data_IF_438711242530
#
_entry.id   IF_438711242530
#
_cell.length_a   1.000
_cell.length_b   1.000
_cell.length_c   1.000
_cell.angle_alpha   90.00
_cell.angle_beta   90.00
_cell.angle_gamma   90.00
#
_symmetry.space_group_name_H-M   'P 1'
#
loop_
_entity.id
_entity.type
_entity.pdbx_description
1 polymer ?
#
# COMPACT_ATOMS: atom_id res chain seq x y z
N UNK A 1 42.51 -26.29 -1.64
CA UNK A 1 42.15 -26.90 -2.20
C UNK A 1 40.87 -25.66 -2.27
N UNK A 2 40.95 -24.53 -3.12
CA UNK A 2 39.88 -23.44 -2.82
C UNK A 2 38.66 -24.23 -4.01
N UNK A 3 37.13 -24.75 -3.35
CA UNK A 3 36.24 -25.04 -3.95
C UNK A 3 35.77 -23.75 -4.91
N UNK A 4 35.85 -23.78 -6.34
CA UNK A 4 35.45 -22.78 -7.26
C UNK A 4 33.55 -22.42 -6.64
N UNK A 5 33.53 -21.69 -5.33
CA UNK A 5 32.07 -21.09 -5.44
C UNK A 5 31.54 -19.97 -6.72
N UNK A 6 31.02 -21.02 -7.87
CA UNK A 6 30.49 -20.18 -8.39
C UNK A 6 29.38 -19.44 -8.42
N UNK A 7 29.07 -17.89 -7.93
CA UNK A 7 28.64 -17.43 -7.96
C UNK A 7 26.89 -17.14 -8.79
N UNK A 8 27.36 -17.91 -10.08
CA UNK A 8 25.84 -17.97 -10.26
C UNK A 8 24.91 -19.23 -9.76
N UNK A 9 25.61 -20.76 -9.56
CA UNK A 9 25.14 -21.34 -8.84
C UNK A 9 23.96 -20.89 -7.52
N UNK A 10 24.77 -20.23 -6.33
CA UNK A 10 24.11 -19.58 -5.37
C UNK A 10 23.15 -18.33 -5.34
N UNK A 11 22.99 -17.61 -6.72
CA UNK A 11 21.94 -16.62 -6.93
C UNK A 11 21.10 -17.29 -7.44
N UNK A 12 20.68 -18.69 -8.14
CA UNK A 12 19.19 -19.07 -8.18
C UNK A 12 18.20 -18.82 -7.13
N UNK A 13 18.97 -19.70 -5.94
CA UNK A 13 18.06 -20.06 -5.08
C UNK A 13 18.05 -18.55 -4.32
N UNK A 14 18.73 -17.33 -4.06
CA UNK A 14 18.89 -16.21 -3.61
C UNK A 14 18.04 -15.15 -4.50
N UNK A 15 17.55 -15.44 -5.12
CA UNK A 15 17.23 -14.38 -6.56
C UNK A 15 15.68 -14.79 -6.37
N UNK A 16 15.00 -16.20 -6.19
CA UNK A 16 13.92 -16.81 -5.59
C UNK A 16 13.53 -16.62 -4.57
N UNK A 17 14.71 -16.49 -3.68
CA UNK A 17 14.08 -16.59 -1.78
C UNK A 17 13.73 -14.81 -1.78
N UNK A 18 14.53 -14.23 -2.54
CA UNK A 18 14.05 -12.89 -2.48
C UNK A 18 12.69 -12.05 -2.85
N UNK A 19 12.49 -12.54 -4.38
CA UNK A 19 10.95 -12.70 -4.77
C UNK A 19 10.18 -13.25 -4.15
N UNK A 20 10.44 -14.30 -3.46
CA UNK A 20 8.98 -15.25 -2.29
C UNK A 20 8.87 -14.08 -1.07
N UNK A 21 10.25 -13.24 -0.50
CA UNK A 21 10.25 -12.44 0.52
C UNK A 21 9.39 -11.32 0.10
N UNK A 22 9.58 -10.48 -0.81
CA UNK A 22 8.81 -9.37 -1.57
C UNK A 22 7.17 -9.84 -1.60
N UNK A 23 6.95 -10.99 -2.48
CA UNK A 23 5.85 -11.60 -2.49
C UNK A 23 4.90 -11.69 -1.09
N UNK A 24 5.41 -12.36 -0.01
CA UNK A 24 5.07 -13.30 1.51
C UNK A 24 4.78 -11.77 1.65
N UNK A 25 5.29 -10.29 1.63
CA UNK A 25 5.39 -9.12 2.46
C UNK A 25 4.38 -8.05 2.38
N UNK A 26 3.91 -8.42 0.82
CA UNK A 26 3.19 -7.65 -0.37
C UNK A 26 1.80 -8.30 -0.09
N UNK A 27 1.64 -9.38 0.30
CA UNK A 27 0.55 -10.03 0.48
C UNK A 27 0.16 -9.65 1.94
N UNK A 28 1.02 -9.88 3.30
CA UNK A 28 0.66 -9.82 4.33
C UNK A 28 0.13 -8.07 4.72
N UNK A 29 1.12 -7.10 4.04
CA UNK A 29 0.89 -6.04 4.09
C UNK A 29 -0.78 -5.41 3.50
N UNK A 30 -1.13 -6.22 2.28
CA UNK A 30 -2.02 -6.23 1.74
C UNK A 30 -3.67 -6.75 2.45
N UNK A 31 -3.12 -7.90 3.02
CA UNK A 31 -4.32 -8.57 3.62
C UNK A 31 -4.87 -7.85 4.96
N UNK A 32 -3.68 -7.41 5.62
CA UNK A 32 -3.76 -6.22 7.11
C UNK A 32 -4.55 -5.14 6.49
N UNK A 33 -4.26 -4.29 5.35
CA UNK A 33 -4.96 -3.05 5.05
C UNK A 33 -6.31 -3.36 4.64
N UNK A 34 -6.91 -4.49 3.80
CA UNK A 34 -8.17 -4.75 3.87
C UNK A 34 -9.29 -5.01 5.16
N UNK A 35 -8.36 -6.15 5.95
CA UNK A 35 -9.03 -5.69 7.32
C UNK A 35 -9.13 -4.78 8.02
N UNK A 36 -8.03 -3.63 8.23
CA UNK A 36 -8.24 -2.72 8.81
C UNK A 36 -9.23 -1.43 7.85
N UNK A 37 -9.12 -1.60 6.41
CA UNK A 37 -10.37 -0.42 5.70
C UNK A 37 -11.91 -1.20 6.30
N UNK A 38 -12.00 -2.74 6.01
CA UNK A 38 -13.34 -3.54 6.42
C UNK A 38 -14.07 -3.36 7.63
N UNK A 39 -13.16 -3.44 8.80
CA UNK A 39 -13.48 -2.99 9.98
C UNK A 39 -13.66 -1.63 10.47
N UNK A 40 -13.28 -0.70 9.89
CA UNK A 40 -13.73 0.44 9.91
C UNK A 40 -14.67 0.73 9.46
N UNK A 41 -15.23 0.53 8.37
CA UNK A 41 -16.09 0.65 7.54
C UNK A 41 -17.51 -0.32 8.20
N UNK A 42 -17.23 -1.21 8.67
CA UNK A 42 -18.44 -1.89 9.24
C UNK A 42 -18.72 -1.78 10.53
N UNK A 43 -17.76 -0.81 11.40
CA UNK A 43 -17.64 -0.26 12.50
C UNK A 43 -18.88 1.11 12.20
N UNK A 44 -18.25 2.00 11.13
CA UNK A 44 -19.23 3.00 10.72
C UNK A 44 -20.72 2.86 10.13
N UNK A 45 -20.55 1.43 9.53
CA UNK A 45 -22.20 1.35 9.72
C UNK A 45 -22.69 0.78 10.64
N UNK A 46 -22.56 0.45 11.15
CA UNK A 46 -23.24 -0.14 12.58
C UNK A 46 -23.28 0.91 13.43
N UNK A 47 -22.66 2.12 13.84
CA UNK A 47 -22.29 3.53 14.32
C UNK A 47 -23.72 3.98 14.08
N UNK A 48 -23.69 4.14 12.60
CA UNK A 48 -23.84 4.99 11.67
C UNK A 48 -25.75 4.64 12.17
N UNK A 49 -26.12 3.29 11.89
CA UNK A 49 -26.87 3.00 12.04
C UNK A 49 -28.17 3.03 13.86
N UNK A 50 -27.25 2.68 14.49
CA UNK A 50 -27.46 3.09 15.92
C UNK A 50 -28.18 4.11 16.34
N UNK A 51 -27.24 4.84 15.64
CA UNK A 51 -27.84 6.98 15.81
C UNK A 51 -29.41 6.78 15.63
N UNK A 52 -29.91 6.68 14.79
CA UNK A 52 -31.64 6.38 14.81
C UNK A 52 -32.42 5.48 16.13
N UNK A 53 -32.03 4.69 15.86
CA UNK A 53 -32.12 3.78 17.08
C UNK A 53 -31.86 4.72 18.77
N UNK A 54 -31.47 4.77 19.01
CA UNK A 54 -31.03 5.29 20.20
C UNK A 54 -31.67 6.65 20.07
N UNK A 55 -32.26 7.84 19.55
CA UNK A 55 -32.97 8.75 19.32
C UNK A 55 -34.44 8.48 19.89
N UNK A 56 -35.13 6.91 19.35
CA UNK A 56 -36.09 6.40 19.60
C UNK A 56 -36.52 5.83 20.87
N UNK A 57 -35.15 5.54 21.07
CA UNK A 57 -34.90 4.38 22.07
C UNK A 57 -35.24 5.42 24.21
N UNK A 58 -34.38 5.93 23.39
CA UNK A 58 -34.01 7.35 24.77
C UNK A 58 -34.11 9.03 24.36
N UNK A 59 -35.46 9.09 24.09
CA UNK A 59 -35.48 10.59 23.30
C UNK A 59 -35.55 11.84 24.26
N UNK A 60 -35.47 11.44 25.43
CA UNK A 60 -34.48 12.84 26.57
C UNK A 60 -33.52 12.33 26.81
N UNK A 61 -32.51 11.55 26.24
CA UNK A 61 -30.96 11.84 26.58
C UNK A 61 -30.15 11.66 25.11
N UNK A 62 -30.12 12.97 25.02
CA UNK A 62 -29.06 12.94 23.95
C UNK A 62 -27.58 13.12 23.99
N UNK A 63 -27.48 12.54 25.32
CA UNK A 63 -25.79 12.29 25.46
C UNK A 63 -25.54 10.84 24.38
N UNK A 64 -26.24 9.57 23.83
CA UNK A 64 -26.34 8.90 23.39
C UNK A 64 -25.94 9.05 21.89
N UNK A 65 -26.15 9.56 21.46
CA UNK A 65 -26.29 10.22 19.69
C UNK A 65 -24.73 10.93 19.70
N UNK A 66 -24.98 11.94 20.17
CA UNK A 66 -23.85 12.43 20.50
C UNK A 66 -22.65 11.98 21.02
N UNK A 67 -22.58 11.09 21.41
CA UNK A 67 -21.13 10.07 21.59
C UNK A 67 -21.26 9.11 20.51
N UNK A 68 -22.08 8.62 19.94
CA UNK A 68 -22.02 7.62 18.72
C UNK A 68 -21.66 9.09 17.83
N UNK A 69 -22.50 10.27 17.24
CA UNK A 69 -21.81 10.85 16.24
C UNK A 69 -20.38 10.68 16.39
N UNK A 70 -19.90 11.47 18.01
CA UNK A 70 -17.79 11.37 17.40
C UNK A 70 -17.21 10.19 17.51
N UNK A 71 -17.41 9.14 17.84
CA UNK A 71 -17.40 8.02 16.84
C UNK A 71 -17.41 7.76 15.55
N UNK A 72 -18.13 8.07 15.07
CA UNK A 72 -18.24 8.51 13.78
C UNK A 72 -17.24 9.02 12.93
N UNK A 73 -17.52 10.57 13.50
CA UNK A 73 -16.16 11.68 13.21
C UNK A 73 -15.03 11.03 13.12
N UNK A 74 -14.47 10.49 14.56
CA UNK A 74 -13.08 10.08 14.63
C UNK A 74 -12.98 8.86 13.74
N UNK A 75 -13.72 7.68 13.45
CA UNK A 75 -13.46 6.75 11.87
C UNK A 75 -13.36 7.35 10.90
N UNK A 76 -14.18 8.24 10.67
CA UNK A 76 -14.06 8.89 9.50
C UNK A 76 -12.44 9.79 9.22
N UNK A 77 -12.06 10.19 9.94
CA UNK A 77 -10.84 10.85 10.27
C UNK A 77 -9.75 9.83 10.10
N UNK A 78 -9.99 8.66 11.19
CA UNK A 78 -8.99 7.55 11.01
C UNK A 78 -9.07 7.36 9.35
N UNK A 79 -10.02 6.72 8.88
CA UNK A 79 -10.10 6.39 7.56
C UNK A 79 -9.80 7.44 6.21
N UNK A 80 -9.81 8.67 6.89
CA UNK A 80 -9.51 9.69 5.93
C UNK A 80 -7.33 9.39 6.13
N UNK A 81 -6.75 9.30 7.20
CA UNK A 81 -5.57 9.84 7.87
C UNK A 81 -5.12 8.70 7.54
N UNK A 82 -5.42 6.99 7.35
CA UNK A 82 -4.76 5.63 6.67
C UNK A 82 -4.67 5.02 5.84
N UNK A 83 -5.61 5.88 4.75
CA UNK A 83 -5.56 5.62 3.48
C UNK A 83 -5.85 4.17 3.02
N UNK A 84 -6.47 3.33 3.77
CA UNK A 84 -6.38 1.72 3.98
C UNK A 84 -6.65 1.41 2.53
N UNK A 85 -7.24 1.92 2.00
CA UNK A 85 -8.06 1.55 0.55
C UNK A 85 -7.20 1.39 -0.70
N UNK A 86 -6.47 2.47 -0.55
CA UNK A 86 -5.21 2.91 -1.15
C UNK A 86 -3.93 2.16 -0.99
N UNK A 87 -3.61 1.71 -0.12
CA UNK A 87 -2.77 0.59 0.92
C UNK A 87 -2.85 -0.44 0.11
N UNK A 88 -4.45 -0.80 0.39
CA UNK A 88 -4.42 -2.26 -0.01
C UNK A 88 -4.21 -2.27 -1.64
N UNK A 89 -4.46 -1.68 -2.35
CA UNK A 89 -4.45 -1.55 -3.80
C UNK A 89 -3.31 -1.74 -4.25
N UNK A 90 -2.60 -0.85 -3.72
CA UNK A 90 -0.96 -0.37 -4.11
C UNK A 90 -0.42 -1.75 -3.74
N UNK A 91 -0.54 -2.21 -2.70
CA UNK A 91 0.08 -3.93 -2.38
C UNK A 91 0.09 -5.01 -2.92
N UNK A 92 -1.39 -5.27 -2.94
CA UNK A 92 -2.32 -5.43 -4.29
C UNK A 92 -1.36 -5.27 -5.69
N UNK A 93 -1.06 -4.90 -6.13
CA UNK A 93 -0.58 -4.80 -7.28
C UNK A 93 0.86 -4.99 -7.40
N UNK A 94 1.44 -4.46 -6.68
CA UNK A 94 2.98 -4.56 -6.12
C UNK A 94 2.56 -6.48 -6.20
N UNK A 95 2.46 -6.96 -5.10
CA UNK A 95 1.83 -8.55 -5.10
C UNK A 95 2.07 -9.03 -6.23
N UNK A 96 1.00 -8.30 -7.42
CA UNK A 96 0.66 -9.07 -8.87
C UNK A 96 2.24 -8.78 -9.85
N UNK A 97 2.49 -7.77 -9.63
CA UNK A 97 3.47 -7.60 -10.43
C UNK A 97 5.06 -8.62 -9.78
N UNK A 98 4.76 -9.11 -8.34
CA UNK A 98 6.18 -9.64 -8.50
C UNK A 98 5.54 -11.13 -8.57
N UNK A 99 4.51 -11.69 -8.51
CA UNK A 99 4.04 -13.18 -9.01
C UNK A 99 4.10 -13.03 -10.28
N UNK A 100 3.46 -11.88 -11.14
CA UNK A 100 3.84 -12.06 -12.56
C UNK A 100 5.53 -12.40 -13.00
N UNK A 101 6.49 -11.71 -12.34
CA UNK A 101 7.98 -12.20 -12.37
C UNK A 101 8.39 -13.31 -12.11
N UNK A 102 7.74 -14.05 -11.17
CA UNK A 102 7.78 -15.55 -10.75
C UNK A 102 7.51 -16.41 -11.29
N UNK A 103 6.44 -16.30 -11.98
CA UNK A 103 5.57 -17.38 -12.76
C UNK A 103 6.63 -17.05 -14.42
N UNK A 104 7.02 -15.90 -14.81
CA UNK A 104 7.51 -15.85 -16.33
C UNK A 104 9.36 -16.96 -15.79
N UNK A 105 9.70 -16.95 -14.37
CA UNK A 105 10.82 -17.58 -13.81
C UNK A 105 10.85 -18.82 -13.80
N UNK A 106 9.44 -19.24 -13.49
CA UNK A 106 9.40 -20.57 -13.30
C UNK A 106 9.31 -21.32 -14.80
N UNK A 107 8.64 -20.46 -15.99
CA UNK A 107 8.50 -21.20 -16.93
C UNK A 107 9.43 -20.70 -17.80
N UNK A 108 10.68 -20.28 -17.22
CA UNK A 108 11.76 -19.78 -18.22
C UNK A 108 11.32 -19.59 -19.72
N UNK A 109 10.14 -18.05 -19.48
CA UNK A 109 10.01 -17.81 -20.35
C UNK A 109 10.70 -16.30 -20.71
N UNK A 110 10.69 -15.76 -21.73
CA UNK A 110 11.24 -14.50 -21.93
C UNK A 110 10.81 -13.39 -21.03
N UNK A 111 12.13 -12.71 -20.30
CA UNK A 111 13.31 -12.66 -19.90
C UNK A 111 14.57 -13.17 -19.51
N UNK A 112 13.59 -14.77 -19.16
CA UNK A 112 14.39 -15.84 -17.82
C UNK A 112 14.68 -17.29 -18.89
N UNK A 113 15.01 -17.05 -20.49
CA UNK A 113 15.22 -17.98 -21.23
C UNK A 113 16.64 -18.61 -21.20
N UNK A 114 17.52 -17.44 -20.72
CA UNK A 114 18.51 -18.00 -20.74
C UNK A 114 19.28 -17.67 -19.47
N UNK A 115 20.11 -19.32 -18.66
CA UNK A 115 19.95 -19.70 -17.32
C UNK A 115 21.39 -18.96 -16.81
N UNK A 116 22.56 -18.42 -17.76
CA UNK A 116 23.48 -17.58 -16.61
C UNK A 116 22.92 -16.09 -16.08
N UNK A 117 21.57 -15.81 -16.98
CA UNK A 117 21.09 -14.54 -16.53
C UNK A 117 20.09 -14.07 -15.61
N UNK A 118 19.11 -15.20 -15.50
CA UNK A 118 17.73 -15.03 -15.34
C UNK A 118 17.58 -15.11 -13.84
N UNK A 119 19.06 -15.17 -12.88
CA UNK A 119 18.75 -14.92 -11.68
C UNK A 119 19.14 -13.49 -11.44
N UNK A 120 19.64 -12.69 -12.14
CA UNK A 120 19.78 -10.96 -11.65
C UNK A 120 19.14 -10.33 -12.68
N UNK A 121 18.15 -10.95 -13.71
CA UNK A 121 16.82 -10.54 -14.07
C UNK A 121 16.28 -10.59 -13.37
N UNK A 122 15.71 -11.44 -12.21
CA UNK A 122 14.69 -11.38 -11.27
C UNK A 122 15.13 -10.15 -10.53
N UNK A 123 16.12 -10.69 -9.52
CA UNK A 123 16.41 -9.77 -8.84
C UNK A 123 16.40 -8.43 -8.78
N UNK A 124 16.81 -7.68 -10.50
CA UNK A 124 16.83 -6.40 -10.91
C UNK A 124 15.17 -6.27 -10.45
N UNK A 125 14.53 -6.65 -11.41
CA UNK A 125 12.92 -7.08 -11.77
C UNK A 125 11.79 -6.63 -10.31
N UNK A 126 12.86 -7.55 -9.35
CA UNK A 126 11.85 -7.57 -8.26
C UNK A 126 12.27 -5.74 -7.26
N UNK A 127 13.69 -5.67 -7.53
CA UNK A 127 14.17 -5.16 -6.69
C UNK A 127 13.28 -3.33 -7.90
N UNK A 128 13.44 -3.46 -8.81
CA UNK A 128 12.65 -2.04 -9.31
C UNK A 128 10.87 -1.63 -9.35
N UNK A 129 10.52 -3.46 -9.05
CA UNK A 129 9.03 -3.00 -8.28
C UNK A 129 8.59 -2.17 -6.83
N UNK A 130 9.96 -2.83 -6.38
CA UNK A 130 9.72 -1.89 -4.88
C UNK A 130 10.50 -0.40 -5.04
N UNK A 131 11.39 -0.33 -6.29
CA UNK A 131 11.58 1.09 -5.85
C UNK A 131 10.83 1.75 -6.93
N UNK A 132 9.96 1.54 -7.60
CA UNK A 132 8.31 1.61 -7.82
C UNK A 132 7.44 2.41 -6.84
N UNK A 133 7.35 1.53 -5.99
CA UNK A 133 6.48 1.29 -4.59
C UNK A 133 6.97 2.61 -4.01
N UNK A 134 8.02 2.63 -3.66
CA UNK A 134 8.77 3.60 -2.49
C UNK A 134 8.88 4.81 -3.48
N UNK A 135 9.28 5.15 -4.96
CA UNK A 135 8.90 6.27 -5.37
C UNK A 135 7.44 7.14 -5.94
N UNK A 136 6.50 5.72 -5.85
CA UNK A 136 5.09 6.52 -5.48
C UNK A 136 4.77 7.16 -4.08
N UNK A 137 5.20 6.73 -3.14
CA UNK A 137 5.37 7.37 -2.40
C UNK A 137 6.37 9.15 -1.85
N UNK A 138 7.07 8.57 -2.29
CA UNK A 138 7.95 10.52 -2.43
C UNK A 138 7.10 11.63 -3.87
N UNK A 139 6.57 10.75 -4.62
CA UNK A 139 5.52 11.61 -5.63
C UNK A 139 4.58 12.53 -4.74
N UNK A 140 4.11 11.38 -3.96
CA UNK A 140 2.34 11.64 -3.36
C UNK A 140 3.16 12.95 -2.04
N UNK A 141 3.77 12.91 -1.34
CA UNK A 141 4.75 13.64 -0.50
C UNK A 141 5.32 15.10 -1.14
N UNK A 142 5.60 14.65 -2.19
CA UNK A 142 6.29 15.45 -2.78
C UNK A 142 5.42 16.77 -3.59
N UNK A 143 4.23 16.74 -4.51
CA UNK A 143 3.14 16.82 -4.73
C UNK A 143 2.54 18.45 -3.40
N UNK A 144 2.43 17.66 -2.33
CA UNK A 144 1.48 18.20 -1.27
C UNK A 144 2.25 19.03 -0.80
N UNK A 145 3.61 19.05 -0.87
CA UNK A 145 4.61 20.57 -0.24
C UNK A 145 4.56 21.70 -1.21
N UNK A 146 4.49 21.33 -2.46
CA UNK A 146 4.18 22.16 -4.10
C UNK A 146 2.94 23.17 -4.13
N UNK A 147 1.83 22.54 -3.59
CA UNK A 147 0.68 23.24 -3.97
C UNK A 147 0.56 24.23 -2.17
N UNK A 148 1.29 23.70 -1.15
CA UNK A 148 1.15 24.73 -0.66
C UNK A 148 1.84 25.70 -0.38
N UNK A 149 3.40 25.41 -0.96
CA UNK A 149 4.21 26.83 -1.55
C UNK A 149 3.76 27.61 -2.31
N UNK A 150 2.96 27.26 -3.41
CA UNK A 150 2.33 27.99 -4.42
C UNK A 150 0.76 29.27 -4.03
N UNK A 151 0.52 28.58 -3.05
CA UNK A 151 -0.83 29.66 -2.40
C UNK A 151 0.22 30.31 -1.17
N UNK A 152 1.44 30.04 -1.05
CA UNK A 152 2.25 31.52 -0.33
C UNK A 152 2.76 32.40 -1.11
N UNK A 153 2.90 32.24 -1.86
CA UNK A 153 3.38 33.14 -2.53
C UNK A 153 2.40 34.53 -2.80
N UNK A 154 2.52 35.34 -2.34
CA UNK A 154 2.15 36.77 -2.74
C UNK A 154 1.75 37.03 -4.15
N UNK A 155 0.75 37.34 -4.49
CA UNK A 155 0.83 38.03 -5.75
C UNK A 155 0.95 38.38 -6.08
N UNK A 156 2.20 39.45 -6.56
CA UNK A 156 2.56 40.52 -7.22
C UNK A 156 1.42 41.15 -8.24
N UNK A 157 1.20 42.12 -7.52
CA UNK A 157 0.31 43.67 -8.11
C UNK A 157 0.72 43.63 -9.16
N UNK A 158 0.66 43.86 -10.70
CA UNK A 158 0.87 44.64 -11.77
C UNK A 158 0.70 46.42 -11.63
N UNK A 159 1.99 46.92 -11.69
CA UNK A 159 2.15 47.96 -11.76
C UNK A 159 1.20 48.60 -13.00
N UNK A 160 0.14 49.98 -12.48
CA UNK A 160 -0.48 50.79 -13.08
C UNK A 160 -0.15 51.26 -14.02
#
# INVERSE_FOLDING_TARGET
MAVPTDPAANSSGYAMSLADGSYSWYRRAAIKARRFHRAAETLLLLVSAAIPVSAVVSPQDATIPAVLGRVVVVLTGLRALFHWHDDYVRFSQAREAVEAERRLYRTSAEPYGDPGTRDRLLATAVTRIEQQEMGTWVQLVGTTNESTGEMAAPRSTPPA
#
